data_IF_993368654095
#
_entry.id   IF_993368654095
#
_cell.length_a   1.000
_cell.length_b   1.000
_cell.length_c   1.000
_cell.angle_alpha   90.00
_cell.angle_beta   90.00
_cell.angle_gamma   90.00
#
_symmetry.space_group_name_H-M   'P 1'
#
loop_
_entity.id
_entity.type
_entity.pdbx_description
1 polymer ?
#
# COMPACT_ATOMS: atom_id res chain seq x y z
N UNK A 1 13.81 -1.73 -9.96
CA UNK A 1 14.52 -3.15 -10.36
C UNK A 1 14.10 -4.33 -9.75
N UNK A 2 14.32 -5.46 -10.36
CA UNK A 2 13.71 -6.78 -10.24
C UNK A 2 13.63 -7.21 -8.58
N UNK A 3 14.69 -6.50 -8.38
CA UNK A 3 14.65 -7.07 -6.63
C UNK A 3 13.64 -5.89 -5.92
N UNK A 4 13.28 -4.37 -6.42
CA UNK A 4 12.39 -3.95 -5.88
C UNK A 4 10.97 -4.86 -6.18
N UNK A 5 10.76 -5.25 -6.89
CA UNK A 5 9.50 -5.87 -7.28
C UNK A 5 9.31 -7.12 -6.39
N UNK A 6 10.37 -8.13 -6.52
CA UNK A 6 10.39 -8.81 -5.31
C UNK A 6 10.79 -8.29 -4.01
N UNK A 7 11.08 -7.31 -3.40
CA UNK A 7 10.59 -6.67 -1.66
C UNK A 7 9.08 -6.45 -1.52
N UNK A 8 8.56 -6.15 -2.96
CA UNK A 8 7.02 -5.35 -2.74
C UNK A 8 6.09 -6.28 -2.48
N UNK A 9 6.36 -7.20 -3.19
CA UNK A 9 5.99 -8.82 -3.30
C UNK A 9 5.95 -9.80 -1.95
N UNK A 10 6.88 -9.25 -1.06
CA UNK A 10 7.00 -9.78 0.41
C UNK A 10 6.27 -9.18 0.97
N UNK A 11 6.36 -7.86 1.13
CA UNK A 11 5.73 -6.82 1.87
C UNK A 11 4.01 -6.98 1.52
N UNK A 12 3.85 -7.38 0.42
CA UNK A 12 2.16 -7.73 0.24
C UNK A 12 1.46 -9.14 0.74
N UNK A 13 2.25 -9.89 0.49
CA UNK A 13 2.41 -11.37 1.97
C UNK A 13 1.81 -10.90 3.02
N UNK A 14 2.75 -10.00 3.59
CA UNK A 14 2.76 -9.66 5.05
C UNK A 14 1.47 -8.91 5.43
N UNK A 15 1.29 -7.69 4.20
CA UNK A 15 -0.29 -7.07 4.45
C UNK A 15 -1.45 -8.04 4.41
N UNK A 16 -1.41 -9.32 3.25
CA UNK A 16 -2.12 -10.20 3.74
C UNK A 16 -2.67 -10.81 4.74
N UNK A 17 -1.17 -11.76 5.24
CA UNK A 17 -1.27 -11.95 6.24
C UNK A 17 -2.10 -11.28 7.67
N UNK A 18 -1.87 -10.32 7.85
CA UNK A 18 -2.57 -8.90 8.40
C UNK A 18 -3.61 -8.80 8.19
N UNK A 19 -4.81 -8.89 7.17
CA UNK A 19 -5.41 -9.03 6.90
C UNK A 19 -6.32 -10.03 7.36
N UNK A 20 -5.77 -11.52 7.19
CA UNK A 20 -6.44 -12.71 8.15
C UNK A 20 -6.64 -12.48 9.81
N UNK A 21 -5.77 -11.14 10.42
CA UNK A 21 -5.73 -10.99 11.83
C UNK A 21 -6.96 -10.29 11.98
N UNK A 22 -7.25 -9.30 10.61
CA UNK A 22 -8.40 -8.35 11.27
C UNK A 22 -7.50 -6.43 11.05
N UNK A 23 -6.35 -6.94 10.67
CA UNK A 23 -5.36 -5.52 10.87
C UNK A 23 -5.81 -5.05 8.95
N UNK A 24 -6.53 -3.64 8.50
CA UNK A 24 -6.28 -3.53 7.56
C UNK A 24 -5.09 -2.81 7.41
N UNK A 25 -4.20 -2.93 6.38
CA UNK A 25 -2.98 -1.94 6.30
C UNK A 25 -2.71 -1.33 4.63
N UNK A 26 -2.22 -0.20 4.69
CA UNK A 26 -2.03 0.75 3.33
C UNK A 26 -0.82 1.13 3.07
N UNK A 27 -0.45 0.52 1.86
CA UNK A 27 1.51 0.45 1.64
C UNK A 27 1.11 2.02 1.39
N UNK A 28 2.03 2.66 1.25
CA UNK A 28 2.69 3.91 0.81
C UNK A 28 4.25 4.34 0.24
N UNK A 29 4.50 4.80 -0.60
CA UNK A 29 5.85 4.71 -1.15
C UNK A 29 6.12 4.11 -2.36
N UNK A 30 4.94 3.59 -3.16
CA UNK A 30 5.36 2.58 -3.91
C UNK A 30 5.21 3.22 -5.26
N UNK A 31 6.19 2.98 -6.15
CA UNK A 31 5.84 3.80 -7.37
C UNK A 31 4.94 3.17 -8.38
N UNK A 32 3.89 3.49 -8.91
CA UNK A 32 3.27 3.06 -9.87
C UNK A 32 3.85 1.93 -11.05
N UNK A 33 4.79 1.65 -11.32
CA UNK A 33 5.35 0.97 -12.40
C UNK A 33 5.28 -0.64 -11.69
N UNK A 34 5.80 -0.73 -10.30
CA UNK A 34 6.31 -1.82 -9.46
C UNK A 34 4.66 -2.05 -9.03
N UNK A 35 3.69 -1.39 -9.02
CA UNK A 35 2.22 -2.01 -8.71
C UNK A 35 1.67 -2.87 -10.11
N UNK A 36 2.31 -1.87 -11.61
CA UNK A 36 1.85 -2.53 -12.56
C UNK A 36 2.11 -3.85 -12.96
N UNK A 37 3.48 -4.00 -13.05
CA UNK A 37 4.33 -5.32 -12.97
C UNK A 37 3.70 -6.20 -11.45
N UNK A 38 3.08 -6.10 -10.80
CA UNK A 38 2.57 -7.13 -9.53
C UNK A 38 1.78 -7.52 -10.10
N UNK A 39 0.34 -6.61 -10.94
CA UNK A 39 -0.75 -7.02 -10.98
C UNK A 39 -0.99 -7.92 -12.31
N UNK A 40 0.35 -7.38 -13.49
CA UNK A 40 0.79 -8.39 -14.61
C UNK A 40 1.34 -9.82 -14.16
N UNK A 41 2.04 -9.96 -12.90
CA UNK A 41 2.28 -11.31 -12.26
C UNK A 41 1.10 -12.04 -11.55
N UNK A 42 -0.04 -11.54 -11.96
CA UNK A 42 -1.33 -12.00 -11.02
C UNK A 42 -1.31 -12.06 -9.28
N UNK A 43 -0.85 -10.97 -9.17
CA UNK A 43 -0.76 -10.43 -7.42
C UNK A 43 -2.59 -9.70 -7.54
N UNK A 44 -3.78 -10.53 -6.72
CA UNK A 44 -4.75 -9.81 -6.63
C UNK A 44 -4.80 -8.30 -5.48
N UNK A 45 -4.66 -7.81 -6.29
CA UNK A 45 -4.34 -6.17 -5.42
C UNK A 45 -5.67 -5.53 -4.68
N UNK A 46 -6.96 -6.88 -4.93
CA UNK A 46 -8.36 -6.02 -4.13
C UNK A 46 -8.10 -6.02 -2.51
N UNK A 47 -8.65 -5.00 -2.60
CA UNK A 47 -8.78 -4.16 -1.30
C UNK A 47 -7.44 -4.25 -0.12
N UNK A 48 -6.13 -3.64 -0.94
CA UNK A 48 -5.11 -2.79 -0.59
C UNK A 48 -4.68 -2.03 -1.46
N UNK A 49 -4.58 -0.68 -0.79
CA UNK A 49 -4.90 0.64 -1.01
C UNK A 49 -3.34 0.97 -1.13
N UNK A 50 -2.70 1.69 -2.08
CA UNK A 50 -1.17 2.03 -2.36
C UNK A 50 -0.95 3.13 -2.78
N UNK A 51 -0.06 3.95 -1.93
CA UNK A 51 0.21 5.68 -2.63
C UNK A 51 1.29 5.61 -2.93
N UNK A 52 1.57 6.08 -3.89
CA UNK A 52 3.18 6.58 -4.26
C UNK A 52 3.40 7.39 -3.30
N UNK A 53 3.30 8.40 -1.83
CA UNK A 53 3.99 8.97 -1.40
C UNK A 53 3.32 8.73 0.32
N UNK A 54 3.84 9.15 1.24
CA UNK A 54 3.23 8.90 2.95
C UNK A 54 2.29 9.90 3.16
N UNK A 55 2.21 10.67 2.41
CA UNK A 55 1.71 12.15 2.53
C UNK A 55 0.10 11.72 1.94
N UNK A 56 0.34 11.17 0.87
CA UNK A 56 -1.08 11.10 0.02
C UNK A 56 -1.99 10.20 0.59
N UNK A 57 -1.37 8.67 1.54
CA UNK A 57 -1.40 7.78 1.85
C UNK A 57 -2.36 8.36 3.71
N UNK A 58 -1.27 9.48 4.25
CA UNK A 58 -1.77 10.06 5.23
C UNK A 58 -3.23 10.72 5.14
N UNK A 59 -3.44 11.32 3.87
CA UNK A 59 -4.27 12.42 3.68
C UNK A 59 -6.08 11.07 3.31
N UNK A 60 -5.65 9.64 2.86
CA UNK A 60 -6.81 8.83 2.35
C UNK A 60 -6.95 8.55 3.90
N UNK A 61 -6.06 8.81 4.75
CA UNK A 61 -6.83 8.17 5.88
C UNK A 61 -7.79 9.45 6.95
N UNK A 62 -7.76 10.50 6.41
CA UNK A 62 -8.23 11.70 7.00
C UNK A 62 -7.66 12.16 8.62
N UNK A 63 -6.54 11.63 8.34
CA UNK A 63 -5.35 12.36 9.57
C UNK A 63 -4.62 13.42 9.57
N UNK A 64 -4.83 13.63 8.20
CA UNK A 64 -4.26 15.46 8.63
C UNK A 64 -4.82 16.40 8.17
N UNK A 65 -6.69 16.12 8.01
CA UNK A 65 -7.67 17.10 8.73
C UNK A 65 -7.86 17.46 9.92
N UNK A 66 -6.89 16.61 11.05
CA UNK A 66 -7.08 16.53 12.55
C UNK A 66 -6.39 18.23 13.04
N UNK A 67 -5.92 18.97 11.54
CA UNK A 67 -5.60 20.41 12.20
C UNK A 67 -6.00 21.50 11.78
N UNK A 68 -6.86 21.73 12.07
CA UNK A 68 -7.66 22.99 11.91
C UNK A 68 -9.10 23.54 12.28
N UNK A 69 -9.47 23.25 13.28
CA UNK A 69 -10.97 23.43 13.91
C UNK A 69 -10.52 23.39 15.48
N UNK A 70 -10.02 24.20 16.19
CA UNK A 70 -9.66 25.22 17.15
C UNK A 70 -9.24 26.54 17.32
#
# INVERSE_FOLDING_TARGET
SIIDTMVAHQLFKVINSLKLTGVNGIMSGIRPDIVQTMVSLGIDMKGIHTFSSLHKAIESMQLLDKKVNV
#
